data_IF_265874480446
#
_entry.id   IF_265874480446
#
_cell.length_a   1.000
_cell.length_b   1.000
_cell.length_c   1.000
_cell.angle_alpha   90.00
_cell.angle_beta   90.00
_cell.angle_gamma   90.00
#
_symmetry.space_group_name_H-M   'P 1'
#
loop_
_entity.id
_entity.type
_entity.pdbx_description
1 polymer ?
#
# COMPACT_ATOMS: atom_id res chain seq x y z
N UNK A 1 12.77 -2.25 12.69
CA UNK A 1 14.48 -2.48 13.57
C UNK A 1 15.05 -3.80 14.12
N UNK A 2 14.17 -4.01 15.16
CA UNK A 2 14.08 -5.70 16.08
C UNK A 2 13.79 -6.57 15.53
N UNK A 3 12.47 -6.62 14.56
CA UNK A 3 11.77 -7.74 14.26
C UNK A 3 12.45 -8.31 13.32
N UNK A 4 13.50 -7.77 12.62
CA UNK A 4 13.97 -8.35 11.71
C UNK A 4 15.47 -9.41 11.51
N UNK A 5 16.00 -9.17 12.86
CA UNK A 5 17.02 -9.75 13.73
C UNK A 5 17.46 -11.11 13.70
N UNK A 6 16.68 -12.20 13.55
CA UNK A 6 17.02 -13.35 12.95
C UNK A 6 17.47 -13.55 11.39
N UNK A 7 16.48 -12.98 10.79
CA UNK A 7 16.81 -13.02 9.21
C UNK A 7 17.83 -12.33 8.93
N UNK A 8 18.31 -11.02 9.63
CA UNK A 8 20.06 -10.64 9.78
C UNK A 8 20.86 -11.38 9.18
N UNK A 9 21.10 -12.31 9.68
CA UNK A 9 22.05 -13.48 9.81
C UNK A 9 22.22 -14.30 8.80
N UNK A 10 20.91 -14.43 7.99
CA UNK A 10 21.04 -15.73 6.96
C UNK A 10 21.07 -15.27 5.45
N UNK A 11 21.00 -13.51 5.32
CA UNK A 11 20.85 -13.21 3.74
C UNK A 11 21.68 -12.58 3.34
N UNK A 12 22.32 -12.66 1.92
CA UNK A 12 23.42 -12.04 1.16
C UNK A 12 22.64 -11.27 0.09
N UNK A 13 20.79 -11.46 0.48
CA UNK A 13 19.77 -10.66 -0.24
C UNK A 13 19.26 -9.28 0.41
N UNK A 14 19.71 -8.83 1.58
CA UNK A 14 19.18 -7.85 2.56
C UNK A 14 19.37 -6.10 1.47
N UNK A 15 21.02 -6.48 0.83
CA UNK A 15 20.85 -4.79 0.38
C UNK A 15 19.88 -5.21 -1.17
N UNK A 16 19.78 -5.79 -1.33
CA UNK A 16 18.98 -6.11 -2.71
C UNK A 16 17.32 -5.78 -2.09
N UNK A 17 17.23 -6.26 -1.32
CA UNK A 17 15.61 -6.63 -0.50
C UNK A 17 15.17 -4.82 -0.21
N UNK A 18 16.49 -4.45 0.45
CA UNK A 18 16.38 -2.93 0.52
C UNK A 18 15.93 -1.99 -0.21
N UNK A 19 16.95 -2.43 -1.46
CA UNK A 19 17.00 -1.54 -2.89
C UNK A 19 15.40 -2.03 -3.32
N UNK A 20 15.06 -3.30 -3.73
CA UNK A 20 13.85 -2.80 -4.02
C UNK A 20 12.35 -2.71 -3.16
N UNK A 21 12.53 -2.49 -2.05
CA UNK A 21 11.78 -2.27 -1.53
C UNK A 21 11.34 -0.69 -1.16
N UNK A 22 12.88 -0.19 -1.18
CA UNK A 22 12.73 1.33 -1.40
C UNK A 22 12.15 1.91 -3.15
N UNK A 23 12.92 1.13 -4.17
CA UNK A 23 12.55 1.18 -5.50
C UNK A 23 11.33 1.28 -5.54
N UNK A 24 10.53 0.26 -4.87
CA UNK A 24 8.53 0.50 -4.82
C UNK A 24 8.03 1.35 -4.69
N UNK A 25 8.40 1.41 -3.28
CA UNK A 25 8.30 2.73 -2.31
C UNK A 25 8.38 4.05 -3.14
N UNK A 26 9.47 4.23 -4.18
CA UNK A 26 9.72 5.00 -4.93
C UNK A 26 8.47 5.41 -6.14
N UNK A 27 8.26 4.18 -6.62
CA UNK A 27 7.57 3.52 -7.56
C UNK A 27 6.19 4.32 -6.97
N UNK A 28 5.59 3.66 -5.91
CA UNK A 28 4.15 3.64 -5.35
C UNK A 28 4.05 5.45 -4.89
N UNK A 29 5.05 6.49 -4.40
CA UNK A 29 5.11 7.97 -4.20
C UNK A 29 4.77 8.29 -5.46
N UNK A 30 5.73 8.19 -6.82
CA UNK A 30 5.93 8.90 -7.97
C UNK A 30 4.37 8.84 -8.80
N UNK A 31 3.75 7.15 -8.43
CA UNK A 31 2.17 7.36 -9.10
C UNK A 31 1.31 8.11 -8.56
N UNK A 32 0.92 7.68 -7.09
CA UNK A 32 0.50 9.11 -6.14
C UNK A 32 0.66 10.25 -6.34
N UNK A 33 1.81 10.97 -6.57
CA UNK A 33 1.85 12.23 -6.89
C UNK A 33 1.43 12.75 -8.45
N UNK A 34 1.78 11.68 -9.28
CA UNK A 34 0.96 11.65 -11.15
C UNK A 34 -0.48 11.69 -10.65
N UNK A 35 -0.85 10.58 -10.27
CA UNK A 35 -2.31 10.66 -10.10
C UNK A 35 -2.51 11.99 -9.53
N UNK A 36 -2.16 12.60 -8.15
CA UNK A 36 -2.53 13.64 -7.70
C UNK A 36 -2.56 15.39 -8.94
N UNK A 37 -1.47 15.29 -9.50
CA UNK A 37 -0.85 16.31 -10.28
C UNK A 37 -2.21 16.16 -11.47
N UNK A 38 -2.83 14.55 -11.76
CA UNK A 38 -3.66 14.81 -12.67
C UNK A 38 -4.90 14.81 -12.45
N UNK A 39 -5.35 14.95 -11.09
CA UNK A 39 -6.79 15.44 -10.60
C UNK A 39 -6.57 16.72 -10.48
N UNK A 40 -5.25 17.53 -10.09
CA UNK A 40 -5.36 19.18 -9.82
C UNK A 40 -5.14 19.64 -11.50
N UNK A 41 -5.34 18.74 -12.72
CA UNK A 41 -5.80 19.09 -13.88
C UNK A 41 -7.37 18.84 -14.73
N UNK A 42 -8.11 18.94 -13.31
CA UNK A 42 -9.68 18.31 -13.42
C UNK A 42 -10.28 16.66 -13.60
N UNK A 43 -9.31 15.65 -13.83
CA UNK A 43 -9.62 14.58 -13.84
C UNK A 43 -10.33 13.80 -13.21
N UNK A 44 -11.47 13.00 -13.35
CA UNK A 44 -11.89 11.99 -12.54
C UNK A 44 -11.07 11.40 -11.73
N UNK A 45 -10.93 11.44 -10.39
CA UNK A 45 -9.73 9.92 -9.44
C UNK A 45 -10.11 8.87 -10.24
N UNK A 46 -11.14 8.24 -10.20
CA UNK A 46 -11.61 6.92 -10.46
C UNK A 46 -11.39 6.47 -12.31
N UNK A 47 -11.41 7.51 -13.04
CA UNK A 47 -10.65 7.41 -14.24
C UNK A 47 -9.73 7.19 -14.66
N UNK A 48 -8.56 8.33 -13.77
CA UNK A 48 -7.28 8.15 -13.99
C UNK A 48 -6.29 6.95 -13.34
N UNK A 49 -6.93 6.34 -12.03
CA UNK A 49 -6.50 5.13 -11.74
C UNK A 49 -6.98 3.79 -12.60
N UNK A 50 -8.22 3.90 -13.02
CA UNK A 50 -8.51 2.72 -13.94
C UNK A 50 -7.42 2.48 -14.88
N UNK A 51 -7.00 3.74 -15.57
CA UNK A 51 -6.59 3.85 -16.66
C UNK A 51 -4.94 3.37 -16.42
N UNK A 52 -4.49 3.90 -15.14
CA UNK A 52 -3.09 3.32 -14.41
C UNK A 52 -3.11 2.47 -14.41
N UNK A 53 -4.09 1.25 -13.57
CA UNK A 53 -4.23 -0.29 -13.01
C UNK A 53 -4.56 -1.09 -14.48
N UNK A 54 -4.75 -0.50 -15.86
CA UNK A 54 -4.82 -1.03 -17.15
C UNK A 54 -3.87 -1.28 -17.33
N UNK A 55 -2.92 -0.31 -17.38
CA UNK A 55 -1.38 -0.43 -18.24
C UNK A 55 -0.61 -0.62 -17.46
N UNK A 56 -0.93 -0.71 -16.06
CA UNK A 56 0.12 -1.72 -14.94
C UNK A 56 -0.13 -3.13 -15.32
N UNK A 57 -1.40 -3.64 -15.73
CA UNK A 57 -1.89 -4.87 -15.89
C UNK A 57 -1.40 -5.31 -17.50
N UNK A 58 -1.33 -4.69 -18.19
CA UNK A 58 -1.06 -5.16 -19.69
C UNK A 58 0.66 -4.89 -19.57
N UNK A 59 1.34 -4.13 -18.81
CA UNK A 59 2.50 -3.99 -18.89
C UNK A 59 3.23 -5.36 -17.98
N UNK A 60 2.21 -6.24 -16.58
CA UNK A 60 2.60 -7.08 -15.86
C UNK A 60 2.29 -8.35 -16.84
N UNK A 61 1.35 -7.91 -17.32
CA UNK A 61 0.62 -9.89 -18.81
C UNK A 61 2.09 -9.15 -19.89
N UNK A 62 2.48 -8.42 -19.82
CA UNK A 62 3.72 -8.41 -21.04
C UNK A 62 4.79 -9.18 -20.62
N UNK A 63 5.28 -8.36 -19.44
CA UNK A 63 6.39 -9.42 -18.42
C UNK A 63 6.17 -10.84 -18.02
N UNK A 64 5.04 -11.44 -17.93
CA UNK A 64 4.70 -12.84 -17.77
C UNK A 64 4.67 -13.47 -18.67
N UNK A 65 4.01 -13.10 -20.19
CA UNK A 65 4.47 -13.49 -21.05
C UNK A 65 5.73 -13.68 -21.76
N UNK A 66 6.88 -12.51 -21.25
CA UNK A 66 7.85 -13.01 -21.96
C UNK A 66 8.86 -13.49 -20.57
N UNK A 67 8.71 -13.84 -19.58
CA UNK A 67 9.11 -14.98 -18.23
C UNK A 67 8.50 -16.19 -18.79
N UNK A 68 7.54 -16.75 -19.23
CA UNK A 68 7.05 -18.11 -19.76
C UNK A 68 5.90 -18.39 -18.95
N UNK A 69 5.97 -17.92 -17.64
CA UNK A 69 5.01 -17.92 -16.78
C UNK A 69 3.08 -19.14 -17.14
N UNK A 70 3.19 -19.99 -17.13
CA UNK A 70 1.88 -20.70 -17.27
C UNK A 70 0.95 -19.74 -16.70
N UNK A 71 -0.09 -19.36 -17.58
CA UNK A 71 -1.50 -18.65 -16.77
C UNK A 71 -2.63 -19.84 -16.47
N UNK A 72 -1.84 -20.40 -15.65
CA UNK A 72 -2.85 -21.54 -15.21
C UNK A 72 -4.34 -20.89 -14.47
N UNK A 73 -4.92 -20.36 -15.28
CA UNK A 73 -6.28 -19.89 -15.06
C UNK A 73 -7.20 -21.18 -14.53
N UNK A 74 -7.51 -21.42 -13.27
CA UNK A 74 -8.69 -22.49 -12.79
C UNK A 74 -10.27 -21.79 -13.10
N UNK A 75 -10.82 -22.09 -14.19
CA UNK A 75 -12.35 -21.82 -14.16
C UNK A 75 -13.02 -22.05 -13.31
N UNK A 76 -12.70 -22.77 -11.98
CA UNK A 76 -13.46 -22.73 -10.96
C UNK A 76 -14.34 -21.09 -10.46
N UNK A 77 -15.74 -21.24 -10.08
CA UNK A 77 -16.45 -19.98 -9.99
C UNK A 77 -16.33 -19.29 -8.80
N UNK A 78 -15.54 -20.28 -8.09
CA UNK A 78 -14.76 -20.02 -6.65
C UNK A 78 -13.54 -19.05 -6.76
N UNK A 79 -12.29 -19.71 -7.98
CA UNK A 79 -11.04 -19.00 -8.34
C UNK A 79 -11.90 -17.53 -9.07
N UNK A 80 -12.75 -17.56 -9.99
CA UNK A 80 -13.36 -16.09 -10.70
C UNK A 80 -13.48 -15.57 -9.84
N UNK A 81 -14.74 -15.85 -8.91
CA UNK A 81 -15.33 -15.19 -7.98
C UNK A 81 -14.32 -13.85 -6.79
N UNK A 82 -13.47 -15.14 -6.39
CA UNK A 82 -12.25 -14.46 -5.39
C UNK A 82 -11.46 -13.50 -6.42
N UNK A 83 -11.02 -14.16 -7.31
CA UNK A 83 -10.64 -12.87 -8.12
C UNK A 83 -10.92 -11.99 -8.38
N UNK A 84 -11.94 -11.59 -8.94
CA UNK A 84 -13.10 -10.63 -9.35
C UNK A 84 -13.43 -9.58 -8.04
N UNK A 85 -13.44 -10.35 -6.88
CA UNK A 85 -13.53 -9.45 -5.31
C UNK A 85 -11.84 -8.85 -5.19
N UNK A 86 -10.96 -9.67 -5.39
CA UNK A 86 -9.66 -9.18 -5.14
C UNK A 86 -9.73 -7.92 -5.91
N UNK A 87 -9.98 -7.78 -7.40
CA UNK A 87 -9.50 -6.15 -8.18
C UNK A 87 -10.60 -5.23 -7.94
N UNK A 88 -12.36 -5.57 -7.76
CA UNK A 88 -12.82 -4.82 -7.80
C UNK A 88 -13.04 -3.98 -6.38
N UNK A 89 -12.95 -5.01 -5.28
CA UNK A 89 -13.17 -4.06 -4.17
C UNK A 89 -11.94 -3.81 -3.14
N UNK A 90 -11.00 -4.82 -3.45
CA UNK A 90 -9.86 -4.46 -2.68
C UNK A 90 -8.82 -3.87 -3.22
N UNK A 91 -8.80 -3.60 -5.32
CA UNK A 91 -7.67 -2.67 -5.68
C UNK A 91 -8.24 -1.74 -6.15
N UNK A 92 -9.48 -1.64 -6.85
CA UNK A 92 -10.17 -0.24 -7.65
C UNK A 92 -10.65 0.44 -6.71
N UNK A 93 -11.64 -0.57 -5.74
CA UNK A 93 -12.67 0.97 -4.91
C UNK A 93 -11.96 1.10 -3.63
N UNK A 94 -10.83 0.37 -3.43
CA UNK A 94 -10.23 0.73 -2.70
C UNK A 94 -9.13 1.87 -2.59
N UNK A 95 -8.57 2.11 -3.86
CA UNK A 95 -7.64 2.77 -4.48
C UNK A 95 -8.51 3.83 -4.77
N UNK A 96 -9.44 4.29 -5.29
CA UNK A 96 -10.30 5.20 -5.58
C UNK A 96 -10.43 6.02 -4.31
N UNK A 97 -11.18 5.08 -3.47
CA UNK A 97 -11.13 5.56 -2.10
C UNK A 97 -10.61 6.20 -1.33
N UNK A 98 -9.40 5.14 -1.13
CA UNK A 98 -7.94 6.40 -0.57
C UNK A 98 -7.76 7.95 -1.17
N UNK A 99 -7.30 7.77 -2.73
CA UNK A 99 -7.03 8.58 -3.64
C UNK A 99 -8.05 10.47 -3.90
N UNK A 100 -9.66 9.25 -3.79
CA UNK A 100 -10.58 10.71 -3.23
C UNK A 100 -10.74 11.27 -2.25
N UNK A 101 -10.08 10.32 -1.13
CA UNK A 101 -10.01 10.81 0.42
C UNK A 101 -8.89 12.12 0.72
N UNK A 102 -7.14 11.51 -0.07
CA UNK A 102 -6.46 12.50 -0.09
C UNK A 102 -6.60 13.86 -0.95
N UNK A 103 -7.52 13.61 -1.86
CA UNK A 103 -7.98 14.78 -2.56
C UNK A 103 -8.95 15.51 -1.85
N UNK A 104 -10.02 15.16 -1.39
CA UNK A 104 -10.62 16.40 -0.21
C UNK A 104 -10.32 16.38 0.67
N UNK A 105 -9.87 15.63 1.31
CA UNK A 105 -9.13 15.78 3.16
C UNK A 105 -7.87 16.95 3.20
N UNK A 106 -7.05 16.46 1.80
CA UNK A 106 -5.56 16.67 1.78
C UNK A 106 -4.46 16.14 2.71
N UNK A 107 -3.11 15.71 1.55
CA UNK A 107 -2.22 14.80 1.95
C UNK A 107 -1.86 15.17 3.53
N UNK A 108 -1.89 16.02 4.27
CA UNK A 108 -2.17 16.14 5.58
C UNK A 108 -2.85 15.41 6.64
N UNK A 109 -3.97 15.30 6.31
CA UNK A 109 -4.95 14.39 6.86
C UNK A 109 -4.86 13.07 6.42
N UNK A 110 -4.45 12.30 5.45
CA UNK A 110 -4.32 11.21 4.92
C UNK A 110 -3.48 10.35 5.50
N UNK A 111 -2.22 11.38 6.32
CA UNK A 111 -1.15 10.64 7.10
C UNK A 111 -1.65 10.03 8.37
N UNK A 112 -3.42 10.17 8.88
CA UNK A 112 -3.73 9.67 9.59
C UNK A 112 -4.43 7.87 9.13
N UNK A 113 -4.85 7.85 7.73
CA UNK A 113 -5.07 6.12 7.60
C UNK A 113 -3.64 5.25 7.22
N UNK A 114 -2.44 6.25 7.36
CA UNK A 114 -1.33 5.23 7.70
C UNK A 114 -1.19 5.03 9.25
N UNK A 115 -2.36 5.35 10.29
CA UNK A 115 -1.91 5.09 11.18
C UNK A 115 -2.54 3.80 11.55
N UNK A 116 -4.06 4.28 10.72
CA UNK A 116 -5.31 3.47 11.33
C UNK A 116 -4.84 1.96 10.25
N UNK A 117 -4.21 1.82 9.38
CA UNK A 117 -4.18 0.51 8.44
C UNK A 117 -3.65 -0.54 9.41
N UNK A 118 -2.49 -0.25 10.32
CA UNK A 118 -1.87 -1.50 10.86
C UNK A 118 -2.56 -2.16 12.29
N UNK A 119 -3.76 -0.93 12.55
CA UNK A 119 -4.08 -1.30 13.93
C UNK A 119 -5.73 -1.71 12.89
N UNK A 120 -6.23 -1.90 12.38
CA UNK A 120 -6.89 -2.42 11.51
C UNK A 120 -6.36 -4.03 11.34
N UNK A 121 -5.53 -4.08 10.43
CA UNK A 121 -4.76 -5.11 10.18
C UNK A 121 -5.01 -6.47 11.57
N UNK A 122 -4.40 -5.85 12.85
CA UNK A 122 -4.48 -6.34 13.71
C UNK A 122 -5.39 -7.12 14.11
N UNK A 123 -6.67 -5.66 14.20
CA UNK A 123 -7.98 -6.53 15.01
C UNK A 123 -8.36 -7.26 14.09
N UNK A 124 -8.46 -7.29 12.79
CA UNK A 124 -9.34 -8.69 11.94
C UNK A 124 -8.38 -9.69 11.79
N UNK A 125 -6.71 -9.89 11.99
CA UNK A 125 -6.36 -11.05 12.39
C UNK A 125 -6.16 -11.70 13.74
N UNK A 126 -6.92 -10.69 14.77
CA UNK A 126 -7.41 -11.26 16.29
C UNK A 126 -8.78 -11.76 16.09
N UNK A 127 -9.67 -11.37 14.98
CA UNK A 127 -10.69 -11.71 14.93
C UNK A 127 -10.90 -12.72 13.99
N UNK A 128 -10.23 -13.34 13.08
CA UNK A 128 -10.02 -14.18 11.62
C UNK A 128 -9.11 -15.01 12.61
N UNK A 129 -7.84 -15.00 12.52
CA UNK A 129 -7.24 -16.01 13.02
C UNK A 129 -6.86 -16.30 14.32
N UNK A 130 -7.49 -15.61 15.51
CA UNK A 130 -7.23 -16.09 17.41
C UNK A 130 -5.72 -15.36 17.59
N UNK A 131 -5.45 -14.53 16.72
CA UNK A 131 -4.00 -13.75 17.01
C UNK A 131 -3.86 -13.23 18.21
N UNK A 132 -3.11 -13.82 19.16
CA UNK A 132 -2.29 -13.94 20.53
C UNK A 132 -1.59 -12.49 20.38
N UNK A 133 -2.01 -11.12 21.23
CA UNK A 133 -1.06 -10.32 21.19
C UNK A 133 -0.15 -10.33 21.89
N UNK A 134 1.16 -10.41 21.20
CA UNK A 134 2.30 -10.67 22.00
C UNK A 134 2.71 -9.33 21.93
N UNK A 135 3.55 -9.13 23.32
CA UNK A 135 4.14 -7.89 23.88
C UNK A 135 4.91 -7.17 22.73
N UNK A 136 5.64 -7.96 21.39
CA UNK A 136 5.94 -6.84 20.40
C UNK A 136 5.37 -6.51 19.42
N UNK A 137 4.67 -6.93 19.43
CA UNK A 137 3.35 -6.74 18.69
C UNK A 137 2.64 -5.62 18.93
N UNK A 138 2.40 -5.21 20.06
CA UNK A 138 2.23 -3.88 21.09
C UNK A 138 3.28 -2.80 20.81
N UNK A 139 4.73 -3.49 20.85
CA UNK A 139 6.04 -2.58 20.90
C UNK A 139 5.98 -2.13 19.70
N UNK A 140 6.42 -2.50 18.51
CA UNK A 140 5.71 -2.52 17.16
C UNK A 140 4.60 -1.47 16.76
N UNK A 141 3.86 -1.87 17.11
CA UNK A 141 2.41 -0.64 16.93
C UNK A 141 2.58 0.31 17.51
N UNK A 142 3.08 0.24 18.98
CA UNK A 142 3.08 1.76 19.62
C UNK A 142 4.54 2.48 18.84
N UNK A 143 5.01 1.65 18.19
CA UNK A 143 6.42 2.33 17.73
C UNK A 143 6.08 3.46 16.27
N UNK A 144 5.39 2.19 15.36
CA UNK A 144 4.82 2.86 14.38
C UNK A 144 3.87 4.29 14.28
N UNK A 145 3.07 4.01 15.75
CA UNK A 145 2.44 5.85 16.08
C UNK A 145 3.16 6.25 16.40
N UNK A 146 3.99 5.94 17.03
CA UNK A 146 5.07 7.22 17.36
C UNK A 146 5.53 7.85 16.22
N UNK A 147 6.15 7.18 15.58
CA UNK A 147 7.23 7.38 14.30
C UNK A 147 6.02 8.70 13.32
N UNK A 148 4.87 7.66 12.98
CA UNK A 148 3.88 8.38 12.42
C UNK A 148 3.35 10.15 12.66
N UNK A 149 3.18 9.61 14.10
CA UNK A 149 3.05 10.89 15.14
C UNK A 149 3.77 12.18 15.13
N UNK A 150 4.97 11.78 14.76
CA UNK A 150 6.85 12.84 14.68
C UNK A 150 6.35 12.78 13.34
N UNK A 151 6.05 12.50 12.32
CA UNK A 151 6.57 12.98 10.80
C UNK A 151 4.83 13.84 10.92
N UNK A 152 3.74 13.55 11.27
CA UNK A 152 2.81 14.35 11.11
C UNK A 152 3.14 15.70 11.99
N UNK A 153 3.65 15.95 13.02
CA UNK A 153 4.18 17.33 14.06
C UNK A 153 5.29 18.21 13.03
N UNK A 154 6.48 17.29 12.55
CA UNK A 154 7.04 17.92 11.66
C UNK A 154 6.76 18.83 10.46
N UNK A 155 5.44 17.97 9.99
CA UNK A 155 5.19 18.58 8.68
C UNK A 155 4.10 19.87 8.68
N UNK A 156 3.33 19.67 9.96
CA UNK A 156 2.47 20.93 10.76
C UNK A 156 3.40 21.90 10.81
N UNK A 157 4.99 21.55 11.54
CA UNK A 157 5.83 22.84 11.69
C UNK A 157 6.32 23.71 9.94
N UNK A 158 6.54 23.19 9.13
CA UNK A 158 6.57 23.81 7.83
C UNK A 158 5.13 24.36 7.27
N UNK A 159 4.65 24.18 7.88
CA UNK A 159 3.26 25.14 7.30
C UNK A 159 2.88 26.40 7.89
N UNK A 160 3.46 26.26 9.25
CA UNK A 160 3.33 27.64 10.24
C UNK A 160 4.62 28.36 9.69
N UNK A 161 5.78 28.16 8.83
CA UNK A 161 6.65 28.75 8.61
C UNK A 161 6.77 29.45 7.12
N UNK A 162 5.49 29.46 6.33
CA UNK A 162 5.31 29.99 5.62
C UNK A 162 4.19 30.56 5.30
#
# INVERSE_FOLDING_TARGET
GLIFLPELRAAETIVMAILLGGAGTLLFCTGNLLSAATQQRGVHVLASTCWGMLYGTAFMGLVSLVRGHEFTIDLSPLYLGSLAWLVIVSSVLALASYLTLVGRIGPGRAGYATVIFPVFALLISTFMEGYQWSLLAIAGLVLVMAGNVIMIRAREQQTIRN
#
